data_IF_931161932982
#
_entry.id   IF_931161932982
#
_cell.length_a   1.000
_cell.length_b   1.000
_cell.length_c   1.000
_cell.angle_alpha   90.00
_cell.angle_beta   90.00
_cell.angle_gamma   90.00
#
_symmetry.space_group_name_H-M   'P 1'
#
loop_
_entity.id
_entity.type
_entity.pdbx_description
1 polymer ?
#
# COMPACT_ATOMS: atom_id res chain seq x y z
N UNK A 1 -6.64 8.63 -8.28
CA UNK A 1 -6.94 9.43 -7.09
C UNK A 1 -5.24 9.94 -6.74
N UNK A 2 -5.33 11.41 -6.29
CA UNK A 2 -3.90 11.63 -5.93
C UNK A 2 -3.90 12.09 -4.49
N UNK A 3 -2.95 11.26 -3.46
CA UNK A 3 -2.86 11.58 -2.07
C UNK A 3 -1.58 11.64 -2.01
N UNK A 4 -1.16 12.48 -0.90
CA UNK A 4 0.16 12.41 -0.37
C UNK A 4 -0.16 12.45 1.14
N UNK A 5 0.15 11.03 1.64
CA UNK A 5 -0.04 10.82 3.22
C UNK A 5 1.17 10.62 3.88
N UNK A 6 1.72 11.80 4.64
CA UNK A 6 2.57 11.99 5.55
C UNK A 6 2.36 12.61 6.95
N UNK A 7 3.35 11.68 8.06
CA UNK A 7 3.82 11.85 9.18
C UNK A 7 4.88 11.29 9.86
N UNK A 8 4.81 11.24 11.01
CA UNK A 8 5.89 10.59 12.35
C UNK A 8 5.36 8.96 12.15
N UNK A 9 6.47 8.60 12.79
CA UNK A 9 6.23 6.85 12.83
C UNK A 9 5.25 6.58 13.72
N UNK A 10 3.99 5.69 13.90
CA UNK A 10 3.12 5.31 14.31
C UNK A 10 1.92 6.04 14.29
N UNK A 11 1.31 6.80 13.13
CA UNK A 11 0.11 7.46 13.28
C UNK A 11 -0.39 6.79 12.11
N UNK A 12 -0.75 5.54 12.29
CA UNK A 12 -1.36 4.48 11.33
C UNK A 12 -1.55 4.74 10.14
N UNK A 13 -0.42 5.73 9.32
CA UNK A 13 -1.16 5.76 7.84
C UNK A 13 -1.12 4.43 7.07
N UNK A 14 -0.67 3.50 7.51
CA UNK A 14 -0.68 1.37 6.72
C UNK A 14 -1.91 1.59 7.11
N UNK A 15 -2.63 1.59 8.17
CA UNK A 15 -4.42 1.73 8.23
C UNK A 15 -5.16 1.89 7.45
N UNK A 16 -5.05 3.83 7.22
CA UNK A 16 -6.12 4.93 6.10
C UNK A 16 -5.41 3.95 4.52
N UNK A 17 -4.30 3.45 4.21
CA UNK A 17 -3.92 2.58 3.09
C UNK A 17 -4.82 1.52 2.83
N UNK A 18 -5.05 0.62 4.59
CA UNK A 18 -5.75 -0.83 3.90
C UNK A 18 -7.37 -0.69 4.18
N UNK A 19 -7.62 0.48 4.81
CA UNK A 19 -9.26 0.98 4.52
C UNK A 19 -9.62 1.54 3.26
N UNK A 20 -8.64 1.97 2.56
CA UNK A 20 -8.84 2.26 0.75
C UNK A 20 -8.93 1.29 0.16
N UNK A 21 -7.81 0.23 0.29
CA UNK A 21 -8.14 -1.43 -0.39
C UNK A 21 -9.58 -1.94 0.32
N UNK A 22 -9.89 -1.68 1.28
CA UNK A 22 -10.92 -2.90 1.62
C UNK A 22 -12.08 -1.62 0.67
N UNK A 23 -12.33 -0.70 0.41
CA UNK A 23 -12.88 0.11 -0.50
C UNK A 23 -13.37 -0.10 -1.65
N UNK A 24 -12.32 -0.29 -2.36
CA UNK A 24 -11.77 -0.52 -3.85
C UNK A 24 -11.99 -1.74 -3.90
N UNK A 25 -12.21 -3.10 -3.12
CA UNK A 25 -12.42 -4.53 -2.91
C UNK A 25 -13.89 -4.35 -2.71
N UNK A 26 -14.54 -3.90 -2.16
CA UNK A 26 -16.27 -3.29 -1.93
C UNK A 26 -16.73 -3.05 -2.76
N UNK A 27 -16.16 -2.31 -4.05
CA UNK A 27 -16.62 -1.99 -5.33
C UNK A 27 -16.41 -2.91 -6.60
N UNK A 28 -15.63 -3.54 -6.10
CA UNK A 28 -14.87 -4.98 -7.16
C UNK A 28 -13.78 -4.59 -7.86
N UNK A 29 -12.72 -3.65 -7.60
CA UNK A 29 -11.73 -2.36 -8.28
C UNK A 29 -10.52 -2.85 -7.15
N UNK A 30 -10.41 -3.99 -6.56
CA UNK A 30 -9.08 -4.97 -5.60
C UNK A 30 -8.36 -4.59 -6.67
N UNK A 31 -8.52 -5.24 -7.41
CA UNK A 31 -7.16 -5.57 -8.66
C UNK A 31 -6.44 -4.05 -9.22
N UNK A 32 -7.10 -3.13 -8.84
CA UNK A 32 -6.47 -2.14 -9.81
C UNK A 32 -5.50 -1.12 -8.45
N UNK A 33 -5.17 -1.84 -6.96
CA UNK A 33 -4.70 -1.51 -6.04
C UNK A 33 -4.12 -2.09 -5.73
N UNK A 34 -2.56 -1.70 -5.25
CA UNK A 34 -1.46 -2.50 -5.07
C UNK A 34 -0.74 -2.36 -4.42
N UNK A 35 -0.37 -2.52 -2.51
CA UNK A 35 0.44 -1.95 -1.82
C UNK A 35 1.68 -2.11 -2.45
N UNK A 36 2.68 -1.00 -1.67
CA UNK A 36 4.28 -1.34 -2.43
C UNK A 36 4.69 -0.14 -0.96
N UNK A 37 5.87 -0.97 -0.51
CA UNK A 37 6.72 0.41 0.07
C UNK A 37 8.59 -0.18 -0.59
N UNK A 38 8.93 0.09 0.71
CA UNK A 38 10.71 0.13 -0.01
C UNK A 38 11.13 -1.14 0.60
N UNK A 39 11.05 -1.75 1.50
CA UNK A 39 11.41 -2.30 2.41
C UNK A 39 10.55 -3.78 2.21
N UNK A 40 11.04 -5.44 2.62
CA UNK A 40 9.85 -6.20 2.81
C UNK A 40 9.33 -6.14 4.03
N UNK A 41 9.75 -5.74 4.87
CA UNK A 41 9.26 -5.53 6.26
C UNK A 41 7.76 -4.52 6.36
N UNK A 42 8.07 -3.69 5.47
CA UNK A 42 7.15 -2.34 5.55
C UNK A 42 5.82 -2.96 4.43
N UNK A 43 6.37 -4.14 3.08
CA UNK A 43 5.11 -5.01 2.67
C UNK A 43 4.14 -5.46 2.88
N UNK A 44 5.23 -6.36 3.85
CA UNK A 44 4.49 -7.95 4.46
C UNK A 44 3.43 -7.77 4.94
N UNK A 45 2.94 -6.74 6.19
CA UNK A 45 1.77 -6.33 6.34
C UNK A 45 0.75 -6.38 5.71
N UNK A 46 0.61 -5.98 4.75
CA UNK A 46 -0.46 -5.52 3.93
C UNK A 46 -0.54 -6.90 2.37
N UNK A 47 0.16 -7.72 2.67
CA UNK A 47 0.16 -8.38 1.24
C UNK A 47 1.23 -7.66 0.12
N UNK A 48 1.77 -6.78 0.46
CA UNK A 48 2.07 -5.83 -0.74
C UNK A 48 3.78 -6.32 -1.37
N UNK A 49 4.40 -5.71 -2.26
CA UNK A 49 5.52 -5.76 -3.08
C UNK A 49 6.61 -4.76 -2.48
N UNK A 50 7.73 -5.00 -2.31
CA UNK A 50 8.87 -4.00 -2.35
C UNK A 50 8.58 -3.49 -3.80
N UNK A 51 9.42 -1.61 -3.72
CA UNK A 51 9.01 -1.33 -5.13
C UNK A 51 9.77 -1.76 -6.36
N UNK A 52 11.57 -2.07 -5.58
CA UNK A 52 11.75 -3.23 -6.82
C UNK A 52 11.21 -4.20 -7.33
N UNK A 53 11.03 -5.10 -6.44
CA UNK A 53 10.15 -6.18 -6.89
C UNK A 53 8.64 -5.59 -8.09
N UNK A 54 7.84 -4.68 -7.45
CA UNK A 54 6.70 -4.23 -8.06
C UNK A 54 7.15 -3.62 -9.98
N UNK A 55 8.18 -3.31 -9.69
CA UNK A 55 8.10 -2.41 -11.09
C UNK A 55 9.47 -3.19 -11.94
N UNK A 56 10.44 -3.99 -11.52
CA UNK A 56 11.28 -4.68 -12.32
C UNK A 56 12.96 -4.03 -11.61
N UNK A 57 12.73 -2.86 -11.16
CA UNK A 57 13.51 -2.32 -10.58
C UNK A 57 14.94 -2.86 -9.56
N UNK A 58 16.25 -2.58 -10.32
CA UNK A 58 17.14 -3.72 -9.00
C UNK A 58 17.42 -2.54 -8.30
#
# INVERSE_FOLDING_TARGET
LRMFLTGPGGTRKTHVIKALCDVMDAFGYGHAVRFIAPTGSAAAPNDGLTVHKAFGIK
#
